data_IF_029892817495
#
_entry.id   IF_029892817495
#
_cell.length_a   1.000
_cell.length_b   1.000
_cell.length_c   1.000
_cell.angle_alpha   90.00
_cell.angle_beta   90.00
_cell.angle_gamma   90.00
#
_symmetry.space_group_name_H-M   'P 1'
#
loop_
_entity.id
_entity.type
_entity.pdbx_description
1 polymer ?
#
# COMPACT_ATOMS: atom_id res chain seq x y z
N UNK A 1 -1.51 -7.63 26.81
CA UNK A 1 -0.53 -7.92 25.79
C UNK A 1 1.14 -8.97 27.28
N UNK A 2 1.18 -9.71 25.81
CA UNK A 2 1.98 -10.71 26.06
C UNK A 2 2.97 -10.69 24.98
N UNK A 3 4.43 -10.61 25.42
CA UNK A 3 5.80 -10.70 24.75
C UNK A 3 6.09 -12.22 24.67
N UNK A 4 6.44 -12.56 23.42
CA UNK A 4 7.05 -14.11 23.73
C UNK A 4 8.12 -14.66 22.98
N UNK A 5 9.11 -14.39 23.13
CA UNK A 5 10.65 -14.60 22.78
C UNK A 5 11.07 -16.34 22.48
N UNK A 6 11.63 -16.60 21.32
CA UNK A 6 12.36 -17.36 21.19
C UNK A 6 13.36 -17.79 19.76
N UNK A 7 14.43 -18.45 20.04
CA UNK A 7 15.72 -18.72 19.00
C UNK A 7 15.22 -19.63 18.44
N UNK A 8 14.12 -20.86 18.60
CA UNK A 8 13.76 -22.69 18.67
C UNK A 8 12.99 -22.94 18.19
N UNK A 9 12.68 -24.31 17.83
CA UNK A 9 12.15 -25.13 17.38
C UNK A 9 11.73 -25.90 19.36
N UNK A 10 10.21 -25.93 19.03
CA UNK A 10 9.83 -26.49 20.42
C UNK A 10 10.24 -27.96 20.37
N UNK A 11 11.10 -28.49 21.65
CA UNK A 11 11.72 -29.61 21.60
C UNK A 11 11.11 -30.83 22.76
N UNK A 12 10.76 -30.05 23.60
CA UNK A 12 10.63 -30.39 24.96
C UNK A 12 8.85 -30.57 25.48
N UNK A 13 8.33 -32.06 26.03
CA UNK A 13 6.45 -31.65 26.34
C UNK A 13 5.72 -31.51 24.41
N UNK A 14 4.86 -30.96 24.16
CA UNK A 14 4.33 -31.22 23.25
C UNK A 14 5.04 -30.01 22.25
N UNK A 15 5.11 -30.56 20.94
CA UNK A 15 5.90 -30.33 20.21
C UNK A 15 5.27 -30.23 18.68
N UNK A 16 4.22 -30.45 18.53
CA UNK A 16 3.27 -30.95 17.43
C UNK A 16 2.88 -29.06 17.46
N UNK A 17 3.07 -28.04 16.58
CA UNK A 17 2.58 -26.85 16.26
C UNK A 17 1.01 -26.65 16.24
N UNK A 18 0.42 -27.77 15.45
CA UNK A 18 -1.26 -27.77 15.76
C UNK A 18 -1.33 -27.76 16.68
N UNK A 19 -0.89 -28.80 17.75
CA UNK A 19 -1.25 -28.94 19.15
C UNK A 19 -0.97 -27.46 20.01
N UNK A 20 0.45 -26.97 19.89
CA UNK A 20 0.24 -26.16 20.59
C UNK A 20 -0.76 -24.59 20.53
N UNK A 21 -0.89 -24.80 18.71
CA UNK A 21 -1.64 -23.50 18.11
C UNK A 21 -3.37 -24.08 19.04
N UNK A 22 -3.56 -25.02 19.57
CA UNK A 22 -5.15 -25.54 19.84
C UNK A 22 -5.23 -25.28 21.48
N UNK A 23 -3.92 -26.17 22.05
CA UNK A 23 -3.38 -25.34 23.33
C UNK A 23 -3.79 -24.06 24.12
N UNK A 24 -3.03 -23.38 23.23
CA UNK A 24 -2.99 -21.95 23.39
C UNK A 24 -4.55 -21.29 23.41
N UNK A 25 -4.82 -21.70 22.18
CA UNK A 25 -6.57 -21.15 21.90
C UNK A 25 -7.32 -21.77 23.12
N UNK A 26 -7.10 -22.94 23.52
CA UNK A 26 -8.55 -22.90 24.70
C UNK A 26 -7.67 -22.27 25.67
N UNK A 27 -7.01 -21.72 26.03
CA UNK A 27 -5.87 -21.04 27.48
C UNK A 27 -6.06 -19.32 27.14
N UNK A 28 -6.23 -18.99 26.30
CA UNK A 28 -5.62 -17.86 26.06
C UNK A 28 -7.09 -16.92 26.95
N UNK A 29 -6.80 -15.72 27.22
CA UNK A 29 -7.87 -14.59 27.30
C UNK A 29 -8.43 -14.33 26.26
N UNK A 30 -9.36 -13.88 26.07
CA UNK A 30 -9.99 -13.02 24.64
C UNK A 30 -9.11 -11.93 24.88
N UNK A 31 -9.40 -11.29 25.72
CA UNK A 31 -8.39 -9.86 25.08
C UNK A 31 -7.05 -10.06 25.07
N UNK A 32 -6.48 -11.19 24.65
CA UNK A 32 -5.09 -11.21 24.73
C UNK A 32 -4.33 -10.40 23.47
N UNK A 33 -2.92 -9.77 23.79
CA UNK A 33 -2.39 -8.96 22.24
C UNK A 33 -1.18 -10.14 22.61
N UNK A 34 -0.65 -11.19 21.40
CA UNK A 34 0.23 -11.66 21.36
C UNK A 34 1.95 -10.95 20.37
N UNK A 35 2.96 -10.86 21.01
CA UNK A 35 4.05 -10.90 20.08
C UNK A 35 4.97 -11.82 20.30
N UNK A 36 4.91 -12.42 19.34
CA UNK A 36 6.00 -13.53 19.20
C UNK A 36 7.46 -12.41 18.81
N UNK A 37 8.24 -12.87 18.81
CA UNK A 37 10.04 -12.73 18.49
C UNK A 37 10.81 -13.56 18.18
N UNK A 38 10.87 -13.96 16.73
CA UNK A 38 11.64 -15.36 16.50
C UNK A 38 13.01 -14.28 16.31
N UNK A 39 14.11 -15.45 16.45
CA UNK A 39 15.92 -14.97 16.81
C UNK A 39 16.35 -15.86 15.91
N UNK A 40 17.36 -15.77 14.79
CA UNK A 40 17.53 -16.80 14.07
C UNK A 40 16.71 -17.05 13.37
N UNK A 41 17.32 -18.11 12.57
CA UNK A 41 16.76 -19.21 11.86
C UNK A 41 15.99 -20.48 12.12
N UNK A 42 16.52 -21.05 13.41
CA UNK A 42 15.73 -22.30 13.89
C UNK A 42 14.36 -21.80 14.87
N UNK A 43 13.41 -21.10 13.94
CA UNK A 43 12.43 -20.80 14.26
C UNK A 43 11.63 -21.36 13.65
N UNK A 44 9.96 -21.65 14.46
CA UNK A 44 8.85 -21.94 13.03
C UNK A 44 8.08 -20.93 13.14
N UNK A 45 8.11 -20.44 12.25
CA UNK A 45 7.59 -19.51 11.31
C UNK A 45 5.74 -19.47 11.27
N UNK A 46 5.52 -20.78 11.21
CA UNK A 46 3.98 -20.74 11.08
C UNK A 46 3.55 -20.74 12.71
N UNK A 47 4.24 -21.57 13.29
CA UNK A 47 3.84 -21.08 14.88
C UNK A 47 3.61 -19.92 15.07
N UNK A 48 4.34 -18.77 15.23
CA UNK A 48 4.68 -17.73 15.41
C UNK A 48 3.86 -17.16 15.12
N UNK A 49 3.42 -17.23 13.72
CA UNK A 49 3.11 -16.19 13.10
C UNK A 49 1.05 -15.91 13.11
N UNK A 50 0.96 -17.86 13.36
CA UNK A 50 -0.63 -18.28 13.64
C UNK A 50 -0.71 -17.41 15.29
N UNK A 51 -0.11 -17.72 16.03
CA UNK A 51 0.00 -17.23 17.63
C UNK A 51 -0.45 -15.50 17.26
N UNK A 52 0.58 -15.17 16.88
CA UNK A 52 0.37 -13.18 16.74
C UNK A 52 -0.99 -12.96 16.16
N UNK A 53 -1.15 -13.82 14.38
CA UNK A 53 -2.66 -12.91 13.95
C UNK A 53 -3.66 -13.72 14.81
N UNK A 54 -3.87 -14.95 15.42
CA UNK A 54 -4.91 -15.50 16.09
C UNK A 54 -5.29 -14.44 17.88
N UNK A 55 -4.72 -14.12 17.80
CA UNK A 55 -4.11 -12.75 19.11
C UNK A 55 -3.68 -11.33 18.64
N UNK A 56 -4.58 -10.89 17.72
CA UNK A 56 -4.34 -9.61 16.99
C UNK A 56 -2.62 -8.75 17.56
N UNK A 57 -1.91 -10.03 17.63
CA UNK A 57 -0.43 -9.09 17.56
C UNK A 57 0.04 -9.10 16.17
N UNK A 58 1.58 -9.09 16.03
CA UNK A 58 2.65 -9.10 14.96
C UNK A 58 3.74 -10.15 15.56
N UNK A 59 4.01 -11.28 14.48
CA UNK A 59 5.55 -11.51 14.66
C UNK A 59 7.08 -10.83 14.28
N UNK A 60 8.01 -10.19 15.16
CA UNK A 60 8.68 -10.17 14.92
C UNK A 60 9.92 -11.17 14.48
N UNK A 61 10.55 -11.23 13.49
CA UNK A 61 12.03 -11.77 13.25
C UNK A 61 13.34 -11.34 13.26
N UNK A 62 14.28 -11.80 13.98
CA UNK A 62 15.34 -11.28 14.19
C UNK A 62 16.77 -11.86 13.53
N UNK A 63 17.30 -11.55 12.58
CA UNK A 63 17.87 -12.32 11.92
C UNK A 63 19.79 -12.15 12.30
N UNK A 64 20.39 -12.83 12.35
CA UNK A 64 21.89 -12.64 12.42
C UNK A 64 22.40 -11.57 11.95
N UNK A 65 23.14 -11.05 12.41
CA UNK A 65 23.58 -9.28 12.69
C UNK A 65 22.76 -8.34 12.84
N UNK A 66 21.67 -8.23 13.08
CA UNK A 66 20.54 -7.54 13.75
C UNK A 66 20.62 -7.32 15.00
N UNK A 67 20.15 -6.26 15.53
CA UNK A 67 20.00 -6.16 16.84
C UNK A 67 19.19 -6.72 17.84
N UNK A 68 18.61 -7.35 18.43
CA UNK A 68 17.69 -8.08 19.37
C UNK A 68 17.36 -6.84 20.40
N UNK A 69 18.22 -6.39 20.85
CA UNK A 69 17.91 -5.32 22.18
C UNK A 69 17.39 -3.88 21.86
N UNK A 70 18.07 -3.59 20.16
CA UNK A 70 17.11 -2.49 19.49
C UNK A 70 15.78 -2.80 19.43
N UNK A 71 15.28 -4.10 18.48
CA UNK A 71 13.92 -4.23 17.95
C UNK A 71 13.03 -4.50 19.31
N UNK A 72 13.52 -4.82 20.83
CA UNK A 72 12.72 -5.25 21.32
C UNK A 72 12.58 -3.77 22.60
N UNK A 73 13.48 -2.80 22.27
CA UNK A 73 13.77 -1.75 22.89
C UNK A 73 12.21 -0.43 22.01
N UNK A 74 12.38 -0.39 21.11
CA UNK A 74 11.42 0.10 20.00
C UNK A 74 10.24 -0.33 20.04
N UNK A 75 9.92 -1.92 19.96
CA UNK A 75 8.53 -2.68 19.95
C UNK A 75 7.70 -1.97 21.46
N UNK A 76 8.82 -1.92 22.81
CA UNK A 76 8.18 -1.93 23.98
C UNK A 76 7.70 -0.57 24.15
N UNK A 77 8.78 0.38 23.44
CA UNK A 77 8.33 1.85 23.50
C UNK A 77 6.92 2.31 22.85
N UNK A 78 6.87 1.30 21.52
CA UNK A 78 5.08 1.65 20.78
C UNK A 78 4.43 1.13 21.54
N UNK A 79 4.38 -0.17 22.19
CA UNK A 79 3.47 -1.22 22.58
C UNK A 79 3.06 -0.24 24.71
N UNK A 80 4.19 0.90 24.66
CA UNK A 80 3.90 1.16 26.45
C UNK A 80 2.78 1.76 26.73
N UNK A 81 2.17 3.12 25.92
CA UNK A 81 0.96 3.60 25.74
C UNK A 81 0.17 3.39 24.90
N UNK A 82 -0.67 2.04 24.85
CA UNK A 82 -2.22 2.23 23.80
C UNK A 82 -2.90 3.24 24.17
N UNK A 83 -3.33 4.35 23.27
CA UNK A 83 -4.25 4.94 22.93
C UNK A 83 -5.14 5.03 22.59
N UNK A 84 -6.05 3.85 21.89
CA UNK A 84 -7.05 3.00 21.25
C UNK A 84 -6.57 2.00 21.19
N UNK A 85 -7.88 1.01 21.90
CA UNK A 85 -7.57 -0.39 21.35
C UNK A 85 -8.96 -1.09 20.86
N UNK A 86 -9.03 -2.52 20.14
CA UNK A 86 -10.42 -2.83 19.39
C UNK A 86 -10.96 -1.71 18.64
N UNK A 87 -9.87 -1.24 17.79
CA UNK A 87 -10.85 -0.56 16.44
C UNK A 87 -11.96 -1.07 15.47
N UNK A 88 -12.67 0.12 15.36
CA UNK A 88 -13.81 -0.12 14.04
C UNK A 88 -13.47 1.05 13.71
N UNK A 89 -13.83 0.71 12.19
CA UNK A 89 -14.36 1.70 11.36
C UNK A 89 -15.38 1.67 10.66
N UNK A 90 -16.52 2.53 10.64
CA UNK A 90 -17.69 2.93 9.69
C UNK A 90 -17.79 4.08 8.84
N UNK A 91 -17.89 3.57 7.97
CA UNK A 91 -17.84 4.41 6.67
C UNK A 91 -19.48 5.05 5.96
N UNK A 92 -20.46 4.68 6.86
CA UNK A 92 -21.79 5.07 6.50
C UNK A 92 -22.77 4.06 5.61
N UNK A 93 -22.88 5.21 4.73
CA UNK A 93 -23.45 4.71 3.61
C UNK A 93 -22.61 4.13 2.34
N UNK A 94 -21.00 4.50 2.67
CA UNK A 94 -20.10 4.06 1.59
C UNK A 94 -20.31 2.46 1.49
N UNK A 95 -20.18 1.96 0.77
CA UNK A 95 -20.28 0.25 0.24
C UNK A 95 -18.53 0.71 -0.14
N UNK A 96 -17.56 0.15 1.30
CA UNK A 96 -16.74 -0.42 0.84
C UNK A 96 -15.75 -1.83 1.55
N UNK A 97 -14.84 -2.13 0.81
CA UNK A 97 -15.00 -3.64 0.75
C UNK A 97 -12.93 -3.88 0.59
N UNK A 98 -12.51 -5.30 0.92
CA UNK A 98 -10.75 -5.46 1.35
C UNK A 98 -10.10 -4.53 1.48
N UNK A 99 -10.57 -4.33 2.47
CA UNK A 99 -9.95 -3.24 4.02
C UNK A 99 -9.07 -3.90 4.46
N UNK A 100 -7.86 -3.04 4.59
CA UNK A 100 -6.13 -3.51 5.39
C UNK A 100 -5.68 -2.86 5.97
N UNK A 101 -5.08 -3.06 6.99
CA UNK A 101 -5.32 -4.24 8.07
C UNK A 101 -6.50 -5.16 8.28
N UNK A 102 -6.70 -6.09 8.02
CA UNK A 102 -7.99 -6.88 8.82
C UNK A 102 -7.09 -7.91 9.51
N UNK A 103 -7.69 -8.19 10.89
CA UNK A 103 -8.74 -6.90 11.69
C UNK A 103 -8.05 -5.97 11.77
N UNK A 104 -8.32 -4.61 12.26
CA UNK A 104 -7.38 -3.75 12.65
C UNK A 104 -6.76 -3.79 13.97
N UNK A 105 -5.88 -2.83 13.91
CA UNK A 105 -4.50 -3.23 15.45
C UNK A 105 -4.65 -1.97 16.49
N UNK A 106 -4.14 -2.28 17.48
CA UNK A 106 -4.55 -1.36 18.44
C UNK A 106 -3.47 -0.09 18.39
N UNK A 107 -4.08 1.34 18.41
CA UNK A 107 -3.31 2.60 17.87
C UNK A 107 -2.52 2.71 18.74
N UNK A 108 -1.14 2.96 18.91
CA UNK A 108 -0.37 3.29 20.24
C UNK A 108 0.41 4.85 19.88
N UNK A 109 0.79 5.33 21.04
CA UNK A 109 1.33 6.60 21.36
C UNK A 109 2.38 6.84 20.47
N UNK A 110 2.52 7.93 19.56
CA UNK A 110 3.58 8.19 18.25
C UNK A 110 3.65 6.88 17.18
N UNK A 111 2.76 5.83 17.11
CA UNK A 111 2.00 5.11 16.18
C UNK A 111 1.11 6.02 15.38
N UNK A 112 0.60 5.47 14.12
CA UNK A 112 0.36 5.55 12.74
C UNK A 112 -0.86 4.43 12.55
N UNK A 113 -2.33 4.29 12.27
CA UNK A 113 -2.61 3.34 11.13
C UNK A 113 -2.84 3.80 10.03
N UNK A 114 -2.84 3.27 8.75
CA UNK A 114 -2.73 3.55 7.60
C UNK A 114 -3.84 2.43 7.38
N UNK A 115 -5.07 2.91 7.18
CA UNK A 115 -5.59 2.04 6.24
C UNK A 115 -5.73 2.37 4.76
N UNK A 116 -6.09 1.02 4.00
CA UNK A 116 -6.30 1.13 2.29
C UNK A 116 -7.47 0.28 2.55
N UNK A 117 -8.36 0.89 1.31
CA UNK A 117 -9.30 -0.36 0.43
C UNK A 117 -10.09 0.31 -0.61
N UNK A 118 -11.32 -0.48 -1.23
CA UNK A 118 -11.92 -0.30 -2.08
C UNK A 118 -13.25 0.35 -1.73
N UNK A 119 -13.58 1.18 -2.36
CA UNK A 119 -15.38 1.20 -2.46
C UNK A 119 -15.77 1.30 -3.74
N UNK A 120 -17.21 1.32 -3.86
CA UNK A 120 -18.15 0.61 -5.32
C UNK A 120 -18.27 2.18 -5.90
N UNK A 121 -18.64 3.16 -5.14
CA UNK A 121 -19.56 4.18 -6.08
C UNK A 121 -18.46 5.58 -4.91
N UNK A 122 -17.81 6.53 -5.95
CA UNK A 122 -17.78 7.62 -4.70
C UNK A 122 -19.05 8.76 -4.04
N UNK A 123 -18.74 9.62 -3.09
CA UNK A 123 -20.25 9.87 -2.76
C UNK A 123 -18.96 10.81 -1.58
N UNK A 124 -20.13 11.60 -0.53
CA UNK A 124 -19.13 12.17 0.50
C UNK A 124 -20.50 12.01 1.35
N UNK A 125 -19.45 11.09 2.41
CA UNK A 125 -19.98 10.14 3.83
C UNK A 125 -19.72 10.41 4.89
N UNK A 126 -19.86 10.11 6.51
CA UNK A 126 -19.31 10.57 7.35
C UNK A 126 -17.96 9.66 7.59
N UNK A 127 -17.44 9.35 8.49
CA UNK A 127 -16.24 8.24 8.87
C UNK A 127 -16.60 8.17 10.38
N UNK A 128 -16.86 7.32 11.22
CA UNK A 128 -16.99 7.12 12.57
C UNK A 128 -15.99 6.02 12.67
N UNK A 129 -14.72 6.22 13.55
CA UNK A 129 -13.97 5.64 14.28
C UNK A 129 -14.17 5.22 15.86
N UNK A 130 -14.39 4.32 16.19
CA UNK A 130 -14.45 3.66 17.53
C UNK A 130 -13.60 2.83 18.28
N UNK A 131 -13.24 2.88 19.46
CA UNK A 131 -12.03 2.44 19.61
C UNK A 131 -12.28 2.08 21.74
N UNK A 132 -11.51 1.47 22.23
CA UNK A 132 -11.81 1.18 24.15
C UNK A 132 -10.74 2.15 24.27
N UNK A 133 -10.45 3.19 25.73
CA UNK A 133 -9.27 3.92 26.25
C UNK A 133 -9.40 3.28 27.73
N UNK A 134 -8.98 2.89 28.04
CA UNK A 134 -8.59 1.96 29.64
C UNK A 134 -10.61 1.24 29.90
N UNK A 135 -10.81 0.84 28.78
CA UNK A 135 -12.12 -0.15 28.99
C UNK A 135 -13.32 0.63 28.47
N UNK A 136 -13.53 1.86 28.26
CA UNK A 136 -14.01 2.80 28.13
C UNK A 136 -14.69 3.47 26.65
N UNK A 137 -15.47 3.15 25.97
CA UNK A 137 -15.67 3.16 24.28
C UNK A 137 -15.46 4.56 24.30
N UNK A 138 -14.71 4.83 23.20
CA UNK A 138 -14.34 6.47 22.47
C UNK A 138 -14.41 6.38 21.08
N UNK A 139 -15.45 7.40 20.76
CA UNK A 139 -15.77 7.47 19.75
C UNK A 139 -15.58 8.68 18.51
N UNK A 140 -15.06 8.37 17.86
CA UNK A 140 -14.57 10.06 17.24
C UNK A 140 -14.99 10.21 15.47
N UNK A 141 -15.76 11.80 14.86
CA UNK A 141 -16.39 11.53 14.09
C UNK A 141 -15.41 12.30 12.89
N UNK A 142 -15.58 11.96 11.83
CA UNK A 142 -15.19 13.02 10.83
C UNK A 142 -16.19 13.41 9.63
N UNK A 143 -16.38 14.15 9.64
CA UNK A 143 -17.88 14.22 8.94
C UNK A 143 -17.12 15.11 7.28
N UNK A 144 -18.55 14.92 6.28
CA UNK A 144 -18.25 15.30 4.74
C UNK A 144 -16.62 14.90 4.26
N UNK A 145 -16.63 13.70 4.83
CA UNK A 145 -15.40 13.30 3.82
C UNK A 145 -15.52 12.84 2.11
N UNK A 146 -14.58 13.21 1.20
CA UNK A 146 -15.49 12.87 -0.31
C UNK A 146 -13.96 11.72 -0.45
N UNK A 147 -15.30 11.21 -1.27
CA UNK A 147 -14.58 9.71 -2.25
C UNK A 147 -14.90 10.13 -3.87
N UNK A 148 -13.86 10.32 -4.09
CA UNK A 148 -14.13 10.39 -5.57
C UNK A 148 -14.94 9.28 -6.58
N UNK A 149 -15.50 9.61 -7.69
CA UNK A 149 -16.44 8.65 -8.09
C UNK A 149 -15.17 8.41 -9.15
N UNK A 150 -14.75 8.60 -9.88
CA UNK A 150 -13.57 8.73 -10.55
C UNK A 150 -12.63 9.30 -10.48
N UNK A 151 -10.80 9.06 -10.61
CA UNK A 151 -9.82 9.76 -10.49
C UNK A 151 -8.71 9.64 -11.21
N UNK A 152 -8.31 10.36 -12.55
CA UNK A 152 -7.61 9.95 -13.55
C UNK A 152 -6.81 11.04 -13.83
N UNK A 153 -6.01 11.92 -12.54
CA UNK A 153 -5.23 12.76 -12.49
C UNK A 153 -4.10 11.64 -12.24
N UNK A 154 -2.90 11.87 -12.97
CA UNK A 154 -1.44 11.62 -12.45
C UNK A 154 -1.34 12.62 -11.47
N UNK A 155 -1.85 11.85 -10.46
CA UNK A 155 -1.47 12.69 -8.82
C UNK A 155 -0.80 11.84 -7.68
N UNK A 156 -0.62 12.31 -6.14
CA UNK A 156 -0.06 11.54 -5.32
C UNK A 156 -0.88 9.99 -5.19
N UNK A 157 -2.50 10.13 -5.32
CA UNK A 157 -3.00 8.97 -5.08
C UNK A 157 -2.95 8.40 -6.53
N UNK A 158 -2.30 8.10 -7.58
CA UNK A 158 -2.03 7.43 -8.77
C UNK A 158 -0.96 6.01 -8.09
N UNK A 159 -0.79 5.53 -6.52
CA UNK A 159 0.34 4.90 -5.68
C UNK A 159 -0.73 4.28 -4.89
N UNK A 160 -1.69 4.68 -4.26
CA UNK A 160 -3.02 4.11 -3.91
C UNK A 160 -3.42 2.87 -4.48
N UNK A 161 -3.78 2.50 -5.59
CA UNK A 161 -4.14 1.01 -6.00
C UNK A 161 -3.07 -0.12 -5.73
N UNK A 162 -1.67 0.19 -5.90
CA UNK A 162 -0.55 -0.74 -6.11
C UNK A 162 -0.53 -0.86 -4.72
N UNK A 163 -0.53 -0.06 -3.69
CA UNK A 163 -0.05 -0.15 -2.17
C UNK A 163 -1.35 -1.27 -1.85
N UNK A 164 -2.66 -0.39 -2.22
CA UNK A 164 -3.73 -1.73 -1.58
C UNK A 164 -3.52 -2.90 -2.21
N UNK A 165 -2.92 -3.05 -3.49
CA UNK A 165 -2.86 -4.57 -3.85
C UNK A 165 -1.77 -5.24 -3.27
N UNK A 166 -0.76 -4.49 -2.63
CA UNK A 166 0.70 -5.27 -2.21
C UNK A 166 0.27 -5.44 -0.86
N UNK A 167 -1.01 -4.78 -0.14
CA UNK A 167 -1.65 -5.16 1.53
C UNK A 167 -2.46 -6.44 1.42
N UNK A 168 -3.14 -6.61 0.12
CA UNK A 168 -4.02 -7.58 -0.42
C UNK A 168 -3.20 -8.59 -0.79
N UNK A 169 -2.23 -8.93 -1.25
CA UNK A 169 -1.52 -9.77 -1.45
C UNK A 169 -0.54 -10.82 -0.54
N UNK A 170 -0.53 -9.66 0.17
CA UNK A 170 0.50 -9.73 1.93
C UNK A 170 -0.49 -10.69 2.35
N UNK A 171 -1.79 -9.96 2.94
CA UNK A 171 -2.86 -10.87 3.46
C UNK A 171 -3.09 -12.00 3.13
N UNK A 172 -3.47 -12.27 1.53
CA UNK A 172 -3.66 -13.51 0.89
C UNK A 172 -2.62 -14.77 0.90
N UNK A 173 -1.15 -14.02 0.75
CA UNK A 173 0.50 -15.21 0.88
C UNK A 173 0.12 -15.29 2.68
N UNK A 174 -0.04 -14.54 3.68
CA UNK A 174 -0.61 -14.69 4.75
C UNK A 174 -1.51 -16.27 5.06
N UNK A 175 -2.81 -15.62 4.60
CA UNK A 175 -4.03 -16.79 4.69
C UNK A 175 -3.22 -18.01 4.20
N UNK A 176 -3.14 -18.26 2.95
CA UNK A 176 -1.90 -19.57 2.25
C UNK A 176 -1.32 -20.30 3.53
N UNK A 177 -0.52 -19.43 3.71
CA UNK A 177 0.48 -19.83 4.73
C UNK A 177 -0.29 -20.47 5.77
N UNK A 178 -1.10 -19.93 6.68
CA UNK A 178 -1.80 -20.32 8.03
C UNK A 178 -3.15 -21.40 8.13
N UNK A 179 -3.44 -21.53 6.56
CA UNK A 179 -4.55 -21.63 6.16
C UNK A 179 -4.98 -22.87 5.35
N UNK A 180 -3.67 -22.59 4.81
CA UNK A 180 -3.38 -23.72 3.10
C UNK A 180 -3.53 -23.26 1.69
N UNK A 181 -3.17 -23.88 1.13
CA UNK A 181 -3.42 -23.25 -0.06
C UNK A 181 -4.57 -23.74 -0.60
N UNK A 182 -5.56 -22.33 -1.06
CA UNK A 182 -6.79 -22.14 -1.89
C UNK A 182 -6.90 -21.56 -3.08
N UNK A 183 -7.63 -22.36 -4.37
CA UNK A 183 -7.86 -21.99 -5.56
C UNK A 183 -8.18 -20.07 -5.77
N UNK A 184 -9.05 -19.93 -5.31
CA UNK A 184 -9.65 -18.56 -4.85
C UNK A 184 -8.22 -17.57 -4.21
N UNK A 185 -7.29 -18.21 -3.41
CA UNK A 185 -6.30 -17.04 -2.99
C UNK A 185 -5.53 -16.74 -4.16
N UNK A 186 -5.27 -18.27 -4.52
CA UNK A 186 -3.86 -18.27 -5.44
C UNK A 186 -4.83 -16.98 -7.21
N UNK A 187 -5.82 -17.49 -7.49
CA UNK A 187 -6.55 -16.58 -8.59
C UNK A 187 -6.30 -14.91 -8.41
N UNK A 188 -6.75 -14.84 -7.03
CA UNK A 188 -6.71 -13.52 -6.63
C UNK A 188 -5.25 -13.07 -6.41
N UNK A 189 -4.03 -13.41 -6.00
CA UNK A 189 -2.90 -13.17 -6.08
C UNK A 189 -2.20 -13.23 -7.62
N UNK A 190 -2.29 -14.06 -8.45
CA UNK A 190 -2.09 -13.80 -9.89
C UNK A 190 -2.49 -12.43 -10.45
N UNK A 191 -3.96 -12.55 -10.04
CA UNK A 191 -4.62 -11.48 -11.10
C UNK A 191 -4.04 -10.02 -10.52
N UNK A 192 -3.92 -9.88 -9.58
CA UNK A 192 -3.42 -8.35 -8.95
C UNK A 192 -1.98 -8.42 -9.13
N UNK A 193 -1.07 -9.11 -9.02
CA UNK A 193 0.31 -9.19 -9.16
C UNK A 193 0.38 -9.36 -10.62
N UNK A 194 -0.20 -9.62 -12.04
CA UNK A 194 -0.25 -9.06 -13.25
C UNK A 194 -0.66 -7.40 -13.11
N UNK A 195 -1.44 -7.26 -12.57
CA UNK A 195 -2.75 -6.26 -12.99
C UNK A 195 -1.53 -4.56 -12.45
N UNK A 196 -0.81 -5.15 -11.08
CA UNK A 196 -0.18 -4.12 -10.48
C UNK A 196 1.34 -4.26 -10.28
N UNK A 197 1.62 -5.02 -11.03
CA UNK A 197 3.00 -5.67 -11.27
C UNK A 197 3.92 -5.71 -10.07
N UNK A 198 3.53 -6.71 -9.14
CA UNK A 198 4.17 -7.10 -7.61
C UNK A 198 4.09 -8.46 -8.31
N UNK A 199 5.51 -8.83 -7.65
CA UNK A 199 6.12 -10.31 -7.61
C UNK A 199 5.55 -10.71 -6.16
N UNK A 200 5.32 -12.20 -6.72
CA UNK A 200 5.03 -12.50 -5.44
C UNK A 200 5.71 -14.54 -5.74
N UNK A 201 5.44 -15.43 -4.88
CA UNK A 201 5.93 -16.64 -5.50
C UNK A 201 4.95 -17.22 -6.33
N UNK A 202 3.85 -16.84 -6.58
CA UNK A 202 2.88 -17.18 -7.50
C UNK A 202 3.11 -16.42 -8.95
N UNK A 203 3.85 -15.59 -8.83
CA UNK A 203 4.24 -14.68 -10.20
C UNK A 203 5.18 -14.87 -10.93
N UNK A 204 6.55 -15.84 -10.88
CA UNK A 204 8.00 -15.99 -11.32
C UNK A 204 7.80 -15.57 -13.21
N UNK A 205 6.72 -16.12 -13.75
CA UNK A 205 6.46 -15.90 -14.93
C UNK A 205 6.36 -14.19 -15.60
N UNK A 206 6.63 -13.31 -14.70
CA UNK A 206 5.70 -11.96 -14.74
C UNK A 206 7.82 -11.47 -15.18
N UNK A 207 8.88 -12.09 -15.25
CA UNK A 207 10.03 -12.16 -15.23
C UNK A 207 10.77 -13.08 -16.54
N UNK A 208 10.00 -13.68 -16.98
CA UNK A 208 10.75 -14.58 -17.73
C UNK A 208 9.45 -14.58 -18.85
N UNK A 209 8.50 -14.59 -19.95
CA UNK A 209 7.65 -14.80 -20.48
C UNK A 209 7.45 -13.26 -21.33
N UNK A 210 7.08 -13.10 -22.37
CA UNK A 210 6.53 -11.82 -22.84
C UNK A 210 5.13 -12.29 -23.81
N UNK A 211 4.75 -12.74 -22.97
CA UNK A 211 2.87 -13.10 -23.07
C UNK A 211 1.79 -11.81 -22.98
N UNK A 212 0.72 -11.93 -24.00
CA UNK A 212 -0.24 -10.73 -23.72
C UNK A 212 -1.15 -11.59 -22.57
N UNK A 213 -1.21 -10.72 -21.12
CA UNK A 213 -1.84 -11.37 -20.30
C UNK A 213 -3.89 -10.77 -20.52
N UNK A 214 -4.61 -10.65 -21.16
CA UNK A 214 -5.93 -11.14 -21.10
C UNK A 214 -6.92 -12.13 -20.35
N UNK A 215 -7.92 -11.99 -20.04
CA UNK A 215 -8.55 -12.68 -18.81
C UNK A 215 -8.69 -14.26 -19.19
N UNK A 216 -8.30 -14.77 -20.46
CA UNK A 216 -9.00 -16.05 -20.58
C UNK A 216 -6.89 -16.64 -20.14
N UNK A 217 -6.16 -15.96 -20.40
CA UNK A 217 -4.06 -16.39 -20.30
C UNK A 217 -4.18 -16.03 -18.83
N UNK A 218 -5.05 -15.12 -17.91
CA UNK A 218 -4.13 -15.32 -16.69
C UNK A 218 -5.08 -16.26 -16.02
N UNK A 219 -6.43 -16.88 -16.41
CA UNK A 219 -7.17 -17.58 -15.52
C UNK A 219 -6.88 -18.94 -15.43
N UNK A 220 -5.59 -19.41 -17.42
CA UNK A 220 -4.85 -20.89 -17.34
C UNK A 220 -3.37 -20.51 -16.52
N UNK A 221 -2.97 -19.37 -16.29
CA UNK A 221 -1.67 -19.09 -15.17
C UNK A 221 -2.29 -19.25 -13.99
N UNK A 222 -3.11 -18.71 -13.61
CA UNK A 222 -3.75 -19.18 -12.17
C UNK A 222 -4.19 -20.47 -12.12
N UNK A 223 -4.33 -21.39 -13.00
CA UNK A 223 -4.87 -22.67 -12.72
C UNK A 223 -3.39 -23.57 -12.92
N UNK A 224 -2.63 -23.25 -13.78
CA UNK A 224 -1.34 -23.61 -13.80
C UNK A 224 -0.98 -23.85 -12.69
N UNK A 225 -0.29 -22.26 -11.96
CA UNK A 225 0.44 -21.96 -10.27
C UNK A 225 -0.16 -22.47 -9.80
N UNK A 226 -1.77 -22.92 -9.64
CA UNK A 226 -2.44 -23.47 -8.31
C UNK A 226 -1.95 -25.11 -8.71
N UNK A 227 -2.13 -25.58 -9.34
CA UNK A 227 -1.69 -27.32 -9.32
C UNK A 227 -0.30 -27.18 -9.21
N UNK A 228 0.75 -26.39 -9.96
CA UNK A 228 1.86 -26.69 -9.56
C UNK A 228 2.05 -26.76 -8.22
N UNK A 229 1.80 -25.76 -7.23
CA UNK A 229 1.73 -25.81 -6.18
C UNK A 229 1.04 -26.39 -5.01
N UNK A 230 -0.39 -27.14 -5.48
CA UNK A 230 -0.53 -28.38 -4.86
C UNK A 230 -0.22 -29.63 -5.17
N UNK A 231 1.00 -29.28 -5.80
CA UNK A 231 1.94 -30.94 -6.06
C UNK A 231 2.95 -30.73 -5.59
N UNK A 232 3.56 -29.34 -5.31
CA UNK A 232 4.69 -29.18 -4.49
C UNK A 232 4.98 -29.72 -2.70
N UNK A 233 6.29 -29.54 -2.46
CA UNK A 233 5.90 -30.48 -0.96
C UNK A 233 5.73 -28.76 -0.51
N UNK A 234 5.38 -29.27 0.76
CA UNK A 234 4.70 -27.87 1.75
C UNK A 234 6.16 -27.11 2.03
N UNK A 235 6.04 -26.41 1.71
CA UNK A 235 6.96 -25.16 2.51
C UNK A 235 7.66 -25.21 3.87
N UNK A 236 9.06 -25.04 3.59
CA UNK A 236 9.43 -25.69 5.21
C UNK A 236 8.79 -24.02 5.72
N UNK A 237 8.32 -24.66 7.28
CA UNK A 237 8.19 -23.49 8.31
C UNK A 237 9.70 -22.51 9.29
N UNK A 238 10.58 -23.37 8.71
CA UNK A 238 11.84 -23.12 9.90
C UNK A 238 13.24 -23.00 8.88
N UNK A 239 14.09 -22.33 8.77
CA UNK A 239 15.16 -22.17 8.39
C UNK A 239 15.38 -20.91 7.83
N UNK A 240 16.69 -20.05 6.93
CA UNK A 240 16.63 -19.28 6.57
C UNK A 240 15.54 -18.81 5.61
N UNK A 241 15.52 -19.28 4.42
CA UNK A 241 14.44 -19.47 3.62
C UNK A 241 12.35 -18.77 4.29
N UNK A 242 12.23 -19.77 5.57
CA UNK A 242 11.44 -19.50 5.57
C UNK A 242 10.87 -18.42 6.81
N UNK A 243 11.74 -17.53 7.25
CA UNK A 243 11.96 -16.62 7.92
C UNK A 243 12.29 -15.35 7.38
N UNK A 244 13.07 -15.51 6.00
CA UNK A 244 13.17 -14.26 4.85
C UNK A 244 11.52 -14.11 4.78
N UNK A 245 10.87 -15.69 3.82
CA UNK A 245 10.04 -15.46 3.44
C UNK A 245 8.89 -14.75 4.35
N UNK A 246 8.70 -15.14 5.80
CA UNK A 246 7.71 -14.38 6.75
C UNK A 246 7.84 -12.98 6.94
N UNK A 247 9.65 -12.55 6.77
CA UNK A 247 9.07 -11.08 7.16
C UNK A 247 8.91 -10.11 5.49
N UNK A 248 8.91 -11.16 4.69
CA UNK A 248 8.82 -10.34 2.91
C UNK A 248 7.37 -10.11 3.29
N UNK A 249 6.62 -11.29 3.70
CA UNK A 249 5.18 -11.60 3.56
C UNK A 249 4.56 -10.34 4.47
N UNK A 250 5.45 -10.26 6.16
CA UNK A 250 4.92 -9.46 6.82
C UNK A 250 5.17 -8.20 6.09
N UNK A 251 6.34 -7.48 5.99
CA UNK A 251 6.42 -6.54 5.13
C UNK A 251 5.39 -6.47 3.78
N UNK A 252 5.04 -6.89 3.22
CA UNK A 252 4.01 -6.72 1.94
C UNK A 252 2.64 -6.58 3.06
N UNK A 253 2.24 -7.07 4.15
CA UNK A 253 0.56 -6.11 4.89
C UNK A 253 1.04 -5.25 5.13
N UNK A 254 2.51 -4.84 6.12
CA UNK A 254 2.44 -3.49 6.94
C UNK A 254 2.88 -3.05 5.62
N UNK A 255 2.83 -2.97 4.76
CA UNK A 255 3.61 -1.90 3.52
C UNK A 255 2.94 0.05 4.04
N UNK A 256 3.78 0.76 4.22
CA UNK A 256 3.22 2.04 4.23
C UNK A 256 3.38 2.82 2.91
N UNK A 257 4.55 2.06 1.45
CA UNK A 257 4.79 2.95 0.58
C UNK A 257 5.12 1.79 -0.59
N UNK A 258 4.77 2.00 -1.83
CA UNK A 258 4.94 1.48 -3.04
C UNK A 258 6.16 1.08 -3.13
N UNK A 259 6.57 -0.11 -3.43
CA UNK A 259 8.10 -0.58 -3.65
C UNK A 259 8.08 -1.03 -5.08
N UNK A 260 8.88 0.23 -5.43
CA UNK A 260 9.58 0.10 -6.76
C UNK A 260 10.31 -1.54 -7.10
N UNK A 261 9.76 -1.84 -8.08
CA UNK A 261 10.40 -3.16 -8.61
C UNK A 261 11.61 -2.79 -9.10
N UNK A 262 12.62 -3.42 -9.21
CA UNK A 262 14.33 -2.62 -8.69
C UNK A 262 14.82 -4.27 -9.83
N UNK A 263 15.83 -3.29 -10.42
CA UNK A 263 16.81 -5.22 -11.23
C UNK A 263 16.49 -4.94 -12.88
N UNK A 264 16.23 -6.54 -12.91
CA UNK A 264 15.86 -6.93 -14.61
C UNK A 264 14.26 -6.88 -14.76
N UNK A 265 13.71 -6.75 -13.58
CA UNK A 265 12.09 -6.26 -14.38
C UNK A 265 11.90 -4.88 -14.67
N UNK A 266 13.08 -3.92 -14.60
CA UNK A 266 12.75 -2.52 -15.08
C UNK A 266 12.68 -2.62 -16.18
N UNK A 267 13.17 -3.70 -17.00
CA UNK A 267 12.95 -3.88 -18.86
C UNK A 267 12.14 -4.18 -19.19
N UNK A 268 11.62 -5.44 -18.74
CA UNK A 268 10.05 -6.09 -18.62
C UNK A 268 8.74 -5.40 -18.58
N UNK A 269 8.80 -5.05 -17.29
CA UNK A 269 7.90 -4.37 -16.52
C UNK A 269 8.15 -2.58 -16.11
N UNK A 270 7.38 -1.79 -16.34
CA UNK A 270 7.06 -0.25 -16.20
C UNK A 270 5.74 -0.13 -15.61
N UNK A 271 5.98 0.90 -14.63
CA UNK A 271 4.80 1.59 -13.86
C UNK A 271 4.37 2.94 -14.32
N UNK A 272 3.18 3.29 -14.96
CA UNK A 272 2.78 4.89 -15.23
C UNK A 272 1.92 4.91 -14.35
N UNK A 273 2.00 6.11 -13.58
CA UNK A 273 0.86 5.73 -12.79
C UNK A 273 0.05 4.85 -11.49
N UNK A 274 -0.63 4.55 -11.84
CA UNK A 274 -1.61 3.81 -11.48
C UNK A 274 -1.68 2.27 -12.59
N UNK A 275 -0.75 2.37 -13.43
CA UNK A 275 -0.79 1.34 -14.67
C UNK A 275 0.54 1.09 -14.86
N UNK A 276 -0.08 -0.85 -15.10
CA UNK A 276 1.56 -1.77 -15.14
C UNK A 276 1.40 -1.77 -16.47
N UNK A 277 2.74 -1.68 -17.49
CA UNK A 277 2.93 -2.02 -18.58
C UNK A 277 3.94 -3.11 -18.93
N UNK A 278 3.71 -4.50 -19.37
CA UNK A 278 4.68 -5.35 -20.01
C UNK A 278 5.36 -5.25 -21.06
N UNK A 279 6.41 -5.52 -21.58
CA UNK A 279 6.98 -5.49 -22.82
C UNK A 279 6.92 -6.69 -23.57
N UNK A 280 5.82 -6.57 -24.34
CA UNK A 280 5.67 -8.05 -25.02
C UNK A 280 5.78 -7.81 -26.51
N UNK A 281 6.46 -8.51 -26.90
CA UNK A 281 6.34 -8.41 -28.80
C UNK A 281 6.64 -7.07 -29.66
N UNK A 282 7.41 -6.43 -28.60
CA UNK A 282 8.01 -4.97 -28.62
C UNK A 282 6.77 -3.97 -29.01
N UNK A 283 6.08 -4.10 -28.34
CA UNK A 283 4.93 -3.21 -27.80
C UNK A 283 4.87 -2.95 -26.68
N UNK A 284 4.77 -1.99 -25.85
CA UNK A 284 4.33 -1.79 -24.69
C UNK A 284 2.81 -1.95 -23.76
N UNK A 285 2.39 -2.90 -23.05
CA UNK A 285 0.80 -3.53 -22.97
C UNK A 285 0.42 -3.37 -21.44
N UNK A 286 -0.36 -2.26 -21.76
CA UNK A 286 -0.76 -1.89 -20.09
C UNK A 286 -1.44 -3.38 -19.83
N UNK A 287 -1.27 -4.06 -18.75
CA UNK A 287 -1.66 -5.43 -18.03
C UNK A 287 -3.05 -5.23 -18.28
N UNK A 288 -4.05 -3.75 -18.08
CA UNK A 288 -5.18 -3.90 -17.75
C UNK A 288 -6.23 -4.09 -19.57
N UNK A 289 -5.33 -3.90 -20.16
CA UNK A 289 -6.11 -4.60 -21.49
C UNK A 289 -6.07 -5.86 -21.86
N UNK A 290 -7.30 -6.46 -22.11
CA UNK A 290 -8.00 -8.12 -22.74
C UNK A 290 -8.21 -7.54 -23.83
N UNK A 291 -7.57 -8.27 -24.86
CA UNK A 291 -7.73 -8.36 -25.94
C UNK A 291 -9.07 -9.44 -26.54
N UNK A 292 -9.52 -9.81 -25.73
CA UNK A 292 -11.44 -10.67 -25.77
C UNK A 292 -12.33 -9.76 -25.92
N UNK A 293 -12.20 -8.45 -24.64
CA UNK A 293 -13.03 -7.42 -24.56
C UNK A 293 -13.00 -6.28 -25.09
N UNK A 294 -12.04 -5.90 -25.51
CA UNK A 294 -11.71 -4.26 -26.04
C UNK A 294 -10.25 -4.15 -26.96
N UNK A 295 -11.66 -3.74 -27.93
CA UNK A 295 -11.24 -3.49 -29.21
C UNK A 295 -9.98 -1.95 -29.29
N UNK A 296 -9.01 -1.59 -29.66
CA UNK A 296 -7.87 -0.79 -29.61
C UNK A 296 -8.84 0.36 -30.44
N UNK A 297 -8.59 1.42 -30.63
CA UNK A 297 -8.43 2.73 -30.81
C UNK A 297 -6.71 2.79 -31.12
N UNK A 298 -6.91 3.18 -32.61
CA UNK A 298 -5.43 3.48 -33.20
C UNK A 298 -5.17 4.77 -33.44
N UNK A 299 -3.79 5.05 -32.62
CA UNK A 299 -3.33 5.91 -33.13
C UNK A 299 -1.97 6.54 -33.53
N UNK A 300 -1.46 7.05 -34.48
CA UNK A 300 -0.59 7.25 -35.14
C UNK A 300 0.37 8.01 -34.98
N UNK A 301 2.17 7.39 -33.95
CA UNK A 301 2.96 7.83 -33.46
C UNK A 301 2.80 9.67 -34.13
N UNK A 302 3.08 10.26 -32.77
CA UNK A 302 3.38 11.95 -33.25
C UNK A 302 2.50 12.39 -34.41
N UNK A 303 1.34 12.22 -34.06
CA UNK A 303 0.35 12.37 -35.06
C UNK A 303 -0.45 13.75 -34.49
N UNK A 304 -1.41 14.77 -35.36
CA UNK A 304 -1.69 15.38 -34.47
C UNK A 304 -2.96 14.83 -33.45
N UNK A 305 -3.68 14.37 -34.23
CA UNK A 305 -4.66 13.28 -32.74
C UNK A 305 -3.72 12.71 -31.67
N UNK A 306 -2.05 12.43 -32.08
CA UNK A 306 -1.84 11.65 -30.75
C UNK A 306 -1.71 13.02 -29.73
N UNK A 307 -0.85 14.11 -30.61
CA UNK A 307 -0.86 15.02 -29.53
C UNK A 307 -1.95 16.15 -28.96
N UNK A 308 -3.15 15.84 -29.47
CA UNK A 308 -4.56 16.17 -28.92
C UNK A 308 -4.96 15.06 -28.03
N UNK A 309 -4.45 13.64 -28.29
CA UNK A 309 -5.00 12.91 -26.80
C UNK A 309 -4.37 12.91 -25.55
N UNK A 310 -2.84 13.09 -25.77
CA UNK A 310 -1.98 13.39 -24.94
C UNK A 310 -2.44 14.83 -23.88
N UNK A 311 -2.39 15.93 -24.47
CA UNK A 311 -3.17 16.62 -23.96
C UNK A 311 -4.29 17.04 -23.75
N UNK A 312 -5.48 16.22 -23.27
CA UNK A 312 -6.25 15.76 -23.02
C UNK A 312 -6.66 14.77 -22.45
N UNK A 313 -5.68 13.99 -21.75
CA UNK A 313 -4.92 12.74 -21.16
C UNK A 313 -4.12 12.38 -21.01
N UNK A 314 -3.40 13.30 -20.21
CA UNK A 314 -1.71 13.51 -19.01
C UNK A 314 -1.23 12.36 -19.15
N UNK A 315 -2.25 10.78 -18.75
CA UNK A 315 -1.68 9.89 -18.48
C UNK A 315 -1.45 8.93 -19.88
N UNK A 316 -1.55 8.85 -20.54
CA UNK A 316 -1.55 8.36 -22.03
C UNK A 316 -0.53 9.41 -22.45
N UNK A 317 -0.31 10.52 -22.22
CA UNK A 317 1.64 10.68 -22.22
C UNK A 317 2.36 10.39 -21.86
N UNK A 318 2.63 10.16 -20.67
CA UNK A 318 3.16 9.27 -19.51
C UNK A 318 3.35 7.85 -20.29
N UNK A 319 2.37 6.98 -20.50
CA UNK A 319 2.41 5.95 -21.38
C UNK A 319 2.88 5.95 -22.84
N UNK A 320 2.73 6.52 -23.56
CA UNK A 320 3.06 6.56 -24.71
C UNK A 320 4.74 7.27 -24.70
N UNK A 321 5.31 7.74 -24.10
CA UNK A 321 7.32 8.02 -23.39
C UNK A 321 7.51 6.65 -23.25
N UNK A 322 6.94 5.26 -23.22
CA UNK A 322 7.32 4.24 -22.86
C UNK A 322 8.16 3.34 -23.92
N UNK A 323 7.54 3.84 -25.64
CA UNK A 323 8.00 3.45 -26.60
C UNK A 323 7.92 3.89 -27.89
N UNK A 324 7.73 3.64 -29.23
CA UNK A 324 7.35 3.81 -30.31
C UNK A 324 5.93 3.01 -30.78
N UNK A 325 5.50 2.09 -29.96
CA UNK A 325 4.40 1.00 -29.80
C UNK A 325 3.84 0.66 -28.51
N UNK A 326 2.58 1.31 -28.35
CA UNK A 326 2.52 1.24 -26.69
C UNK A 326 0.78 0.95 -26.88
N UNK A 327 -0.02 0.22 -26.45
CA UNK A 327 -1.53 -0.18 -26.19
C UNK A 327 -1.68 0.25 -24.27
N UNK A 328 -2.67 1.80 -24.02
CA UNK A 328 -2.65 1.58 -23.04
C UNK A 328 -4.32 2.45 -22.77
N UNK A 329 -4.33 2.14 -21.59
CA UNK A 329 -5.92 2.18 -21.25
C UNK A 329 -6.36 4.09 -20.76
N UNK A 330 -7.08 4.62 -21.00
CA UNK A 330 -7.79 6.05 -20.29
C UNK A 330 -9.21 5.49 -20.66
N UNK A 331 -9.87 5.96 -19.51
CA UNK A 331 -11.17 5.26 -19.67
C UNK A 331 -11.96 4.65 -19.97
N UNK A 332 -11.39 3.53 -20.04
CA UNK A 332 -12.04 2.57 -20.10
C UNK A 332 -11.77 2.04 -21.86
N UNK A 333 -10.81 3.08 -22.61
CA UNK A 333 -10.56 3.07 -23.86
C UNK A 333 -9.38 2.53 -24.02
N UNK A 334 -9.20 1.41 -24.50
CA UNK A 334 -7.75 1.21 -24.70
C UNK A 334 -7.28 2.05 -26.31
N UNK A 335 -6.23 2.20 -26.47
CA UNK A 335 -4.97 3.06 -27.57
C UNK A 335 -4.07 2.34 -27.68
N UNK A 336 -3.74 2.03 -28.88
CA UNK A 336 -2.69 1.80 -29.55
C UNK A 336 -2.26 2.45 -30.25
N UNK A 337 -0.64 2.97 -30.32
CA UNK A 337 0.23 3.83 -30.74
C UNK A 337 0.82 2.92 -31.91
N UNK A 338 0.52 3.24 -33.13
CA UNK A 338 1.28 2.60 -34.48
C UNK A 338 2.59 3.35 -35.00
N UNK A 339 3.71 2.81 -35.49
CA UNK A 339 4.36 3.63 -36.21
C UNK A 339 4.10 4.26 -37.54
N UNK A 340 4.36 5.48 -37.59
CA UNK A 340 3.67 6.55 -38.77
C UNK A 340 3.84 6.36 -39.84
N UNK A 341 4.10 5.25 -40.19
CA UNK A 341 3.91 4.91 -41.45
C UNK A 341 2.44 4.23 -41.99
N UNK A 342 1.65 3.76 -40.44
CA UNK A 342 0.87 3.43 -40.44
C UNK A 342 -0.54 4.50 -41.12
N UNK A 343 -1.47 3.96 -42.18
CA UNK A 343 -3.04 5.06 -42.38
C UNK A 343 -4.03 4.44 -41.31
N UNK A 344 -3.87 5.82 -40.43
CA UNK A 344 -5.20 5.11 -39.71
C UNK A 344 -6.02 6.35 -39.48
N UNK A 345 -7.33 6.22 -39.37
CA UNK A 345 -8.36 7.29 -39.34
C UNK A 345 -8.48 7.79 -38.18
N UNK A 346 -9.12 8.85 -38.16
CA UNK A 346 -9.10 10.03 -37.47
C UNK A 346 -9.76 9.60 -35.38
N UNK A 347 -9.10 9.79 -34.59
CA UNK A 347 -9.28 9.29 -33.45
C UNK A 347 -10.53 10.59 -33.06
N UNK A 348 -11.61 10.02 -32.82
CA UNK A 348 -12.48 10.81 -31.87
C UNK A 348 -12.21 10.72 -30.42
N UNK A 349 -11.68 11.71 -29.81
CA UNK A 349 -11.96 11.62 -28.52
C UNK A 349 -12.63 12.09 -27.16
N UNK A 350 -13.27 10.96 -26.88
CA UNK A 350 -14.70 11.27 -26.15
C UNK A 350 -14.58 12.12 -24.57
N UNK A 351 -15.77 12.73 -24.67
CA UNK A 351 -15.57 13.55 -23.65
C UNK A 351 -16.06 13.18 -22.13
N UNK A 352 -15.07 13.82 -21.18
CA UNK A 352 -14.91 13.65 -20.41
C UNK A 352 -16.44 14.05 -19.50
N UNK A 353 -16.85 12.90 -19.01
CA UNK A 353 -17.72 12.14 -17.69
C UNK A 353 -17.21 12.89 -16.29
N UNK A 354 -16.92 14.21 -16.54
CA UNK A 354 -16.86 14.53 -14.65
C UNK A 354 -17.52 16.57 -14.90
N UNK A 355 -18.26 16.42 -13.97
CA UNK A 355 -18.45 18.01 -13.81
C UNK A 355 -17.28 18.63 -13.05
N UNK A 356 -16.53 19.54 -13.92
CA UNK A 356 -15.44 20.34 -13.70
C UNK A 356 -16.23 21.36 -12.50
N UNK A 357 -15.83 20.81 -10.99
CA UNK A 357 -16.38 22.12 -10.36
C UNK A 357 -14.77 22.62 -10.17
N UNK A 358 -15.08 23.96 -11.14
CA UNK A 358 -13.89 24.88 -11.05
C UNK A 358 -13.91 25.44 -8.90
N UNK A 359 -12.63 24.46 -8.13
CA UNK A 359 -12.06 24.83 -7.19
C UNK A 359 -11.96 26.23 -7.32
N UNK A 360 -13.12 27.16 -7.36
CA UNK A 360 -12.90 28.70 -6.47
C UNK A 360 -11.18 28.82 -5.54
N UNK A 361 -10.14 29.60 -5.41
CA UNK A 361 -9.27 30.01 -4.65
C UNK A 361 -9.79 30.06 -3.87
N UNK A 362 -9.84 29.43 -2.16
CA UNK A 362 -10.29 29.80 -1.22
C UNK A 362 -8.78 31.10 -1.00
N UNK A 363 -9.43 32.38 -1.46
CA UNK A 363 -8.55 33.41 -0.57
C UNK A 363 -8.03 33.53 0.47
N UNK A 364 -6.58 33.04 0.74
CA UNK A 364 -5.72 33.24 2.10
C UNK A 364 -6.29 35.02 2.11
N UNK A 365 -6.58 35.14 3.54
CA UNK A 365 -6.77 36.35 3.62
C UNK A 365 -5.95 36.74 4.51
N UNK A 366 -4.73 37.77 3.59
CA UNK A 366 -3.84 37.93 4.67
C UNK A 366 -4.12 39.25 5.57
N UNK A 367 -3.53 39.07 6.33
CA UNK A 367 -3.60 39.61 8.03
C UNK A 367 -3.42 40.84 7.72
N UNK A 368 -4.23 42.06 7.75
CA UNK A 368 -4.58 43.70 7.50
C UNK A 368 -3.66 44.08 8.66
N UNK A 369 -2.24 44.38 8.79
CA UNK A 369 -1.69 44.97 9.62
C UNK A 369 -1.57 46.80 9.35
N UNK A 370 -2.20 47.69 9.94
CA UNK A 370 -1.82 49.22 9.94
C UNK A 370 -3.19 49.79 10.12
N UNK A 371 -3.28 50.02 11.64
CA UNK A 371 -3.50 51.37 12.16
C UNK A 371 -4.09 51.30 13.67
N UNK A 372 -2.89 51.67 14.49
CA UNK A 372 -2.87 52.32 16.22
C UNK A 372 -1.36 53.16 16.19
N UNK A 373 -1.59 54.75 16.11
CA UNK A 373 -1.83 55.54 17.22
C UNK A 373 0.12 55.38 17.44
N UNK A 374 0.51 56.77 17.02
CA UNK A 374 1.70 57.64 17.38
C UNK A 374 1.94 57.80 18.94
N UNK A 375 3.49 57.56 19.57
CA UNK A 375 4.10 58.29 20.18
C UNK A 375 5.30 59.07 20.09
N UNK A 376 5.59 59.99 20.77
CA UNK A 376 6.24 60.84 19.65
C UNK A 376 8.35 59.94 20.43
N UNK A 377 9.22 60.70 19.88
CA UNK A 377 10.58 60.85 19.32
C UNK A 377 11.35 60.92 20.80
N UNK A 378 12.41 60.23 20.99
CA UNK A 378 12.89 60.87 22.13
C UNK A 378 14.67 60.53 21.50
N UNK A 379 15.57 61.37 21.22
CA UNK A 379 16.72 61.35 20.41
C UNK A 379 17.89 60.79 21.59
N UNK A 380 18.88 59.93 20.78
CA UNK A 380 19.80 59.18 21.00
C UNK A 380 21.21 58.72 20.58
N UNK A 381 22.10 59.55 19.99
CA UNK A 381 23.63 58.94 19.72
C UNK A 381 23.90 57.70 18.68
N UNK A 382 24.32 58.27 17.22
CA UNK A 382 25.31 57.45 16.69
C UNK A 382 26.57 56.71 17.87
N UNK A 383 27.53 56.23 17.39
CA UNK A 383 27.93 55.64 15.78
C UNK A 383 28.60 54.22 15.71
N UNK A 384 28.69 53.38 14.62
CA UNK A 384 29.98 52.76 14.04
C UNK A 384 29.51 51.41 14.07
N UNK A 385 30.20 50.74 12.92
CA UNK A 385 31.17 49.69 12.83
C UNK A 385 31.09 48.04 12.67
N UNK A 386 30.58 47.54 11.61
CA UNK A 386 31.10 45.84 11.46
C UNK A 386 30.17 45.09 11.00
N UNK A 387 30.03 44.36 9.94
CA UNK A 387 30.22 43.73 9.58
C UNK A 387 29.96 42.05 9.94
N UNK A 388 29.17 41.34 8.82
CA UNK A 388 29.14 39.67 9.12
C UNK A 388 27.96 39.47 9.66
N UNK A 389 27.31 38.93 8.85
CA UNK A 389 26.29 37.57 8.37
C UNK A 389 26.24 36.36 9.65
N UNK A 390 24.71 36.58 9.83
CA UNK A 390 24.79 34.80 10.65
C UNK A 390 23.46 34.57 9.73
N UNK A 391 23.63 33.30 9.13
CA UNK A 391 23.01 31.76 9.98
C UNK A 391 21.79 32.25 9.85
N UNK A 392 20.67 31.40 9.85
CA UNK A 392 19.56 31.38 10.07
C UNK A 392 19.08 29.99 10.82
N UNK A 393 18.80 30.20 12.18
CA UNK A 393 18.17 29.16 12.76
C UNK A 393 16.82 28.59 12.90
N UNK A 394 16.35 27.91 12.48
CA UNK A 394 15.28 27.36 12.93
C UNK A 394 14.64 27.54 14.68
N UNK A 395 13.69 27.77 14.49
CA UNK A 395 12.90 27.74 15.92
C UNK A 395 11.84 26.80 16.24
N UNK A 396 12.79 25.45 16.76
CA UNK A 396 11.53 24.72 17.69
C UNK A 396 10.48 25.09 18.52
N UNK A 397 8.93 24.94 18.19
CA UNK A 397 8.29 25.50 19.40
C UNK A 397 8.21 24.44 20.25
N UNK A 398 8.14 24.38 21.34
CA UNK A 398 7.99 22.85 22.75
C UNK A 398 6.78 23.79 23.02
N UNK A 399 5.32 23.08 23.05
CA UNK A 399 4.68 23.59 24.25
C UNK A 399 4.87 22.20 25.63
N UNK A 400 5.24 23.36 26.63
CA UNK A 400 5.03 22.31 27.97
C UNK A 400 3.81 22.24 28.71
N UNK A 401 3.25 21.48 28.52
CA UNK A 401 1.93 21.22 30.01
C UNK A 401 2.61 21.24 31.24
N UNK A 402 1.99 22.04 32.27
CA UNK A 402 2.43 22.12 33.43
C UNK A 402 0.86 21.43 34.37
N UNK A 403 1.30 19.96 34.84
CA UNK A 403 -0.13 20.28 36.05
C UNK A 403 0.55 20.91 37.38
N UNK A 404 -1.05 21.34 37.97
CA UNK A 404 -0.83 21.65 39.42
C UNK A 404 -1.23 20.57 40.04
N UNK A 405 -0.21 20.44 41.35
CA UNK A 405 -0.66 19.84 42.15
C UNK A 405 -1.73 19.18 42.88
#
# INVERSE_FOLDING_TARGET
YLIFLTDGLPTEGVTETDQILRNFEFSAPENLRLFPFGVGYDVDTYLLDSLAVDHHGASTYVIPGERLDEALSSFYATISTPVLTDLELDFGDLVTYDLYPSPLPDLFAGSQIIVVGRYREGGTTNITLSGSVNGDLQTFHFDDQIFKSRNFKLDAQSSIPRLWATRKIGYLLNQIRLHGLEEEYVDQIVRLSIRYGIVTPYTSYLVTEPVTLGFEEQERIAEEVFNTMKSAPAAPVSGQDAVEMAIDQGAMQESEVVISSSGEMANQVRIVGAHTFVFTDQVWVDTAWDPASMVTTKVAFLSDDYFALVKARPILGAAFALGERVIAISDGVAYEVLSNDSDVAPVIIPEINSPIQEDTPIQEDQPILGDQQGIPSNDGRWPCLGALIPLTLIPLIVLSYRQVR
#
